data_IF_832907598612
#
_entry.id   IF_832907598612
#
_cell.length_a   1.000
_cell.length_b   1.000
_cell.length_c   1.000
_cell.angle_alpha   90.00
_cell.angle_beta   90.00
_cell.angle_gamma   90.00
#
_symmetry.space_group_name_H-M   'P 1'
#
loop_
_entity.id
_entity.type
_entity.pdbx_description
1 polymer ?
#
# COMPACT_ATOMS: atom_id res chain seq x y z
N UNK A 1 5.72 -10.62 9.62
CA UNK A 1 6.50 -9.63 9.93
C UNK A 1 7.89 -9.73 9.29
N UNK A 2 8.11 -8.44 8.72
CA UNK A 2 9.65 -8.61 8.10
C UNK A 2 10.57 -9.06 9.92
N UNK A 3 11.92 -9.92 9.20
CA UNK A 3 13.20 -9.83 10.12
C UNK A 3 13.55 -8.72 10.10
N UNK A 4 14.80 -9.11 11.32
CA UNK A 4 15.45 -7.55 11.74
C UNK A 4 16.60 -7.47 10.51
N UNK A 5 16.54 -8.39 10.17
CA UNK A 5 18.25 -8.33 9.01
C UNK A 5 17.67 -8.03 7.23
N UNK A 6 15.87 -8.35 7.50
CA UNK A 6 15.45 -7.82 6.24
C UNK A 6 15.64 -6.37 6.13
N UNK A 7 15.13 -5.57 7.22
CA UNK A 7 15.00 -4.52 7.69
C UNK A 7 16.01 -3.77 7.37
N UNK A 8 17.32 -4.41 8.00
CA UNK A 8 18.27 -3.85 8.03
C UNK A 8 19.08 -3.47 6.56
N UNK A 9 18.72 -4.64 5.31
CA UNK A 9 19.18 -4.64 4.27
C UNK A 9 18.03 -3.70 3.29
N UNK A 10 16.93 -3.39 3.93
CA UNK A 10 16.32 -2.16 3.09
C UNK A 10 16.68 -0.72 3.68
N UNK A 11 17.19 -0.85 5.16
CA UNK A 11 17.94 0.41 5.39
C UNK A 11 19.20 1.15 4.58
N UNK A 12 19.55 -0.53 4.46
CA UNK A 12 21.42 0.28 3.43
C UNK A 12 20.59 -0.15 1.85
N UNK A 13 19.70 0.05 1.40
CA UNK A 13 19.04 0.50 0.23
C UNK A 13 18.52 1.63 0.09
N UNK A 14 17.95 1.68 1.44
CA UNK A 14 17.08 3.43 1.72
C UNK A 14 18.32 4.47 1.44
N UNK A 15 19.02 4.32 2.03
CA UNK A 15 20.32 4.94 2.64
C UNK A 15 20.98 5.51 1.17
N UNK A 16 21.23 4.86 0.38
CA UNK A 16 21.39 5.49 -0.65
C UNK A 16 20.31 5.80 -2.14
N UNK A 17 19.36 5.85 -1.48
CA UNK A 17 18.17 6.40 -2.46
C UNK A 17 17.53 8.20 -1.49
N UNK A 18 18.27 8.68 -2.56
CA UNK A 18 17.35 10.57 -1.84
C UNK A 18 16.27 10.72 -1.87
N UNK A 19 16.43 10.92 -0.57
CA UNK A 19 14.29 11.22 0.14
C UNK A 19 14.23 12.49 0.33
N UNK A 20 13.71 12.98 0.24
CA UNK A 20 12.79 14.27 0.46
C UNK A 20 12.92 14.51 1.80
N UNK A 21 11.17 13.59 2.09
CA UNK A 21 10.44 13.36 3.30
C UNK A 21 10.31 11.92 3.68
N UNK A 22 10.43 11.74 4.75
CA UNK A 22 9.91 10.01 5.08
C UNK A 22 8.52 10.51 6.06
N UNK A 23 7.09 9.35 5.88
CA UNK A 23 6.44 9.33 6.53
C UNK A 23 6.31 8.07 7.14
N UNK A 24 5.35 7.98 8.40
CA UNK A 24 5.39 6.75 8.65
C UNK A 24 4.28 5.73 9.46
N UNK A 25 3.94 4.95 9.56
CA UNK A 25 2.64 4.19 10.06
C UNK A 25 2.96 4.46 11.75
N UNK A 26 1.49 4.90 12.43
CA UNK A 26 1.83 4.77 14.02
C UNK A 26 1.93 3.34 14.70
N UNK A 27 2.12 2.38 13.70
CA UNK A 27 1.87 0.89 13.48
C UNK A 27 3.66 0.61 14.31
N UNK A 28 3.95 0.00 15.54
CA UNK A 28 5.27 -0.35 15.79
C UNK A 28 6.07 -1.26 15.10
N UNK A 29 5.42 -2.21 14.39
CA UNK A 29 5.65 -2.83 13.20
C UNK A 29 6.71 -2.09 12.10
N UNK A 30 5.90 -0.89 11.43
CA UNK A 30 6.38 0.09 10.73
C UNK A 30 7.35 0.94 11.10
N UNK A 31 7.18 1.39 12.30
CA UNK A 31 7.94 1.93 13.28
C UNK A 31 9.72 1.36 12.91
N UNK A 32 9.37 0.34 13.29
CA UNK A 32 10.95 -0.91 13.76
C UNK A 32 11.56 -1.08 12.29
N UNK A 33 10.42 -1.22 11.48
CA UNK A 33 11.50 -1.50 9.97
C UNK A 33 11.70 0.36 9.43
N UNK A 34 11.48 1.18 9.78
CA UNK A 34 11.63 2.52 9.57
C UNK A 34 12.92 2.82 10.29
N UNK A 35 13.11 2.71 11.61
CA UNK A 35 14.03 2.71 12.14
C UNK A 35 15.51 2.70 11.58
N UNK A 36 15.65 1.42 11.09
CA UNK A 36 16.92 0.86 10.25
C UNK A 36 17.27 1.52 9.43
N UNK A 37 16.10 2.22 8.36
CA UNK A 37 16.82 2.99 7.21
C UNK A 37 16.71 4.69 8.02
N UNK A 38 16.14 5.07 9.08
CA UNK A 38 16.25 6.72 9.70
C UNK A 38 17.48 6.61 10.26
N UNK A 39 18.15 5.85 11.13
CA UNK A 39 19.30 5.58 11.64
C UNK A 39 20.76 5.83 10.72
N UNK A 40 20.47 4.83 9.71
CA UNK A 40 21.28 5.02 8.68
C UNK A 40 21.64 6.33 8.14
N UNK A 41 20.59 7.20 7.49
CA UNK A 41 20.23 8.59 6.82
C UNK A 41 20.41 9.67 8.06
N UNK A 42 20.16 9.08 9.27
CA UNK A 42 20.58 10.15 10.49
C UNK A 42 19.25 11.08 10.31
N UNK A 43 18.07 10.74 9.78
CA UNK A 43 16.68 11.93 9.66
C UNK A 43 15.80 11.14 10.24
N UNK A 44 14.09 11.92 10.54
CA UNK A 44 13.18 11.66 11.20
C UNK A 44 12.00 11.18 9.99
N UNK A 45 11.16 10.63 10.45
CA UNK A 45 10.18 10.44 9.69
C UNK A 45 8.66 11.38 10.59
N UNK A 46 7.90 11.58 9.82
CA UNK A 46 6.49 12.36 10.14
C UNK A 46 5.56 10.85 10.48
N UNK A 47 5.20 10.85 11.68
CA UNK A 47 4.07 9.57 11.46
C UNK A 47 2.46 10.55 11.26
N UNK A 48 2.06 9.58 10.85
CA UNK A 48 0.56 9.86 10.02
C UNK A 48 -0.53 8.45 10.26
N UNK A 49 -1.41 9.50 10.69
CA UNK A 49 -2.33 8.62 11.76
C UNK A 49 -3.14 7.78 10.51
N UNK A 50 -3.47 8.04 9.11
CA UNK A 50 -4.10 7.42 8.05
C UNK A 50 -2.91 6.23 7.66
N UNK A 51 -1.75 6.10 7.68
CA UNK A 51 -0.72 4.99 7.27
C UNK A 51 -1.06 3.97 7.83
N UNK A 52 -2.13 4.15 9.12
CA UNK A 52 -2.50 2.38 9.94
C UNK A 52 -2.52 1.54 8.85
N UNK A 53 -2.75 0.13 9.08
CA UNK A 53 -2.75 -0.92 8.41
C UNK A 53 -4.52 -0.64 8.27
N UNK A 54 -4.92 -0.96 6.79
CA UNK A 54 -6.56 -0.88 6.24
C UNK A 54 -7.30 -1.64 7.51
N UNK A 55 -7.83 -1.28 8.21
CA UNK A 55 -9.11 -1.79 8.82
C UNK A 55 -10.02 -1.48 8.96
N UNK A 56 -11.03 -2.04 8.03
CA UNK A 56 -12.81 -1.99 7.40
C UNK A 56 -12.99 -3.42 7.68
N UNK A 57 -13.28 -3.99 8.87
CA UNK A 57 -14.35 -5.03 8.73
C UNK A 57 -15.38 -5.16 8.45
N UNK A 58 -16.08 -6.38 7.62
CA UNK A 58 -16.65 -6.46 6.90
C UNK A 58 -17.42 -8.03 6.95
N UNK A 59 -19.06 -8.12 7.44
CA UNK A 59 -19.57 -9.74 7.33
C UNK A 59 -19.23 -10.70 6.16
N UNK A 60 -18.57 -11.68 6.85
CA UNK A 60 -17.80 -12.76 5.95
C UNK A 60 -19.27 -13.46 5.15
N UNK A 61 -19.25 -13.78 3.85
CA UNK A 61 -20.58 -13.91 2.88
C UNK A 61 -20.87 -14.93 3.59
N UNK A 62 -20.46 -16.13 4.29
CA UNK A 62 -21.11 -17.41 4.33
C UNK A 62 -21.38 -17.93 6.02
N UNK A 63 -20.53 -17.13 7.00
CA UNK A 63 -20.85 -16.86 8.32
C UNK A 63 -21.39 -16.00 8.84
N UNK A 64 -20.89 -14.65 8.18
CA UNK A 64 -21.68 -13.67 9.05
C UNK A 64 -20.70 -13.25 10.08
N UNK A 65 -19.21 -13.73 10.31
CA UNK A 65 -18.49 -13.62 11.21
C UNK A 65 -17.62 -11.98 10.51
N UNK A 66 -16.97 -10.93 11.94
CA UNK A 66 -16.25 -9.88 10.83
C UNK A 66 -15.28 -10.63 10.05
N UNK A 67 -14.91 -10.34 8.61
CA UNK A 67 -14.02 -10.57 8.27
C UNK A 67 -13.35 -9.02 7.50
N UNK A 68 -11.86 -8.93 7.05
CA UNK A 68 -11.31 -8.14 6.61
C UNK A 68 -11.24 -7.68 5.53
N UNK A 69 -11.19 -6.48 5.08
CA UNK A 69 -12.26 -6.31 3.25
C UNK A 69 -11.16 -6.52 2.32
N UNK A 70 -9.77 -7.03 2.99
CA UNK A 70 -8.56 -7.19 1.65
C UNK A 70 -8.60 -8.48 1.96
N UNK A 71 -9.43 -9.71 2.32
CA UNK A 71 -9.04 -10.79 2.27
C UNK A 71 -10.42 -11.46 2.40
N UNK A 72 -10.94 -11.74 1.07
CA UNK A 72 -12.09 -12.16 0.94
C UNK A 72 -11.69 -13.67 -0.42
N UNK A 73 -12.24 -15.06 -0.13
CA UNK A 73 -12.29 -16.00 -0.58
C UNK A 73 -11.91 -15.77 -2.15
N UNK A 74 -11.71 -16.27 -3.08
CA UNK A 74 -11.77 -15.88 -4.56
C UNK A 74 -13.10 -16.06 -4.79
N UNK A 75 -13.82 -17.37 -4.81
CA UNK A 75 -15.04 -17.35 -5.42
C UNK A 75 -15.96 -16.38 -5.10
N UNK A 76 -15.60 -15.73 -3.68
CA UNK A 76 -16.53 -14.82 -3.24
C UNK A 76 -16.47 -13.58 -4.06
N UNK A 77 -15.21 -12.70 -3.85
CA UNK A 77 -14.77 -11.42 -4.38
C UNK A 77 -15.24 -11.70 -6.26
N UNK A 78 -14.48 -12.67 -6.87
CA UNK A 78 -14.90 -12.89 -8.49
C UNK A 78 -15.91 -13.06 -8.69
N UNK A 79 -16.90 -13.32 -7.86
CA UNK A 79 -18.39 -13.39 -8.61
C UNK A 79 -18.80 -12.57 -8.80
N UNK A 80 -18.51 -11.47 -8.14
CA UNK A 80 -19.32 -9.70 -7.71
C UNK A 80 -18.38 -8.51 -8.98
N UNK A 81 -19.27 -8.48 -9.99
CA UNK A 81 -18.82 -7.45 -11.07
C UNK A 81 -18.39 -6.13 -10.62
N UNK A 82 -19.38 -5.61 -9.35
CA UNK A 82 -18.66 -3.96 -8.68
C UNK A 82 -17.68 -3.83 -8.35
N UNK A 83 -16.75 -5.43 -7.72
CA UNK A 83 -15.72 -5.74 -6.87
C UNK A 83 -14.60 -5.43 -7.85
N UNK A 84 -14.70 -4.95 -9.45
CA UNK A 84 -13.97 -4.96 -10.59
C UNK A 84 -13.51 -3.59 -11.12
N UNK A 85 -14.88 -2.66 -10.26
CA UNK A 85 -15.31 -1.17 -10.53
C UNK A 85 -14.61 -0.21 -9.81
N UNK A 86 -13.97 0.90 -10.44
CA UNK A 86 -13.37 1.77 -9.47
C UNK A 86 -14.03 2.57 -8.91
N UNK A 87 -15.55 2.79 -9.07
CA UNK A 87 -16.27 3.79 -8.31
C UNK A 87 -17.45 2.86 -7.51
N UNK A 88 -17.39 1.34 -8.06
CA UNK A 88 -18.85 0.52 -7.80
C UNK A 88 -18.28 -0.26 -6.58
N UNK A 89 -16.79 -0.60 -6.47
CA UNK A 89 -16.08 -2.02 -5.40
C UNK A 89 -17.13 -1.91 -3.93
N UNK A 90 -17.15 -0.55 -3.59
CA UNK A 90 -18.09 -0.40 -2.14
C UNK A 90 -19.33 -0.25 -1.96
N UNK A 91 -19.76 -0.49 -3.09
CA UNK A 91 -21.63 -0.82 -3.12
C UNK A 91 -22.38 -1.73 -2.74
N UNK A 92 -21.20 -2.83 -2.93
CA UNK A 92 -21.78 -4.34 -2.36
C UNK A 92 -22.48 -4.48 -0.79
N UNK A 93 -23.37 -5.12 -0.35
CA UNK A 93 -23.73 -5.37 0.65
C UNK A 93 -23.06 -5.16 1.99
N UNK A 94 -21.89 -6.11 1.92
CA UNK A 94 -20.88 -6.28 3.18
C UNK A 94 -20.18 -4.78 2.88
N UNK A 95 -19.80 -4.55 2.18
CA UNK A 95 -18.89 -3.32 2.39
C UNK A 95 -19.48 -2.39 2.93
N UNK A 96 -20.68 -1.86 1.89
CA UNK A 96 -22.01 -1.17 2.90
C UNK A 96 -21.98 -0.84 4.21
N UNK A 97 -22.35 -2.09 4.87
CA UNK A 97 -22.21 -2.77 6.78
C UNK A 97 -20.99 -2.13 6.58
N UNK A 98 -19.71 -2.85 6.57
CA UNK A 98 -18.50 -2.37 7.27
C UNK A 98 -18.08 -1.04 6.94
N UNK A 99 -18.93 0.10 6.36
CA UNK A 99 -18.26 1.42 5.74
C UNK A 99 -16.90 1.11 5.34
N UNK A 100 -16.59 0.53 4.71
CA UNK A 100 -15.11 0.49 3.99
C UNK A 100 -14.86 1.93 2.71
N UNK A 101 -15.77 2.73 2.57
CA UNK A 101 -15.50 3.64 1.63
C UNK A 101 -15.43 4.52 2.59
N UNK A 102 -15.89 4.70 4.10
CA UNK A 102 -15.24 5.86 4.28
C UNK A 102 -13.87 5.75 5.27
N UNK A 103 -13.68 4.91 5.03
CA UNK A 103 -12.24 4.39 5.42
C UNK A 103 -10.98 4.43 4.28
N UNK A 104 -11.69 4.15 2.94
CA UNK A 104 -10.74 4.14 2.03
C UNK A 104 -10.65 6.15 1.68
N UNK A 105 -11.67 6.83 2.09
CA UNK A 105 -11.60 8.07 1.66
C UNK A 105 -10.60 8.98 2.82
N UNK A 106 -10.53 8.29 4.10
CA UNK A 106 -9.71 8.69 4.98
C UNK A 106 -8.47 8.29 4.70
N UNK A 107 -7.77 7.27 4.07
CA UNK A 107 -6.41 7.18 3.20
C UNK A 107 -6.45 8.16 2.06
N UNK A 108 -7.04 8.32 1.38
CA UNK A 108 -7.00 9.36 0.40
C UNK A 108 -7.13 10.50 0.10
N UNK A 109 -7.68 11.14 1.56
CA UNK A 109 -8.03 12.43 1.66
C UNK A 109 -6.39 12.79 2.37
N UNK A 110 -5.92 11.81 3.33
CA UNK A 110 -4.60 11.68 4.08
C UNK A 110 -3.39 12.11 2.63
N UNK A 111 -3.37 11.05 1.89
CA UNK A 111 -2.56 11.16 0.47
C UNK A 111 -2.23 12.25 0.06
N UNK A 112 -3.70 12.96 -0.42
CA UNK A 112 -3.70 14.28 -1.37
C UNK A 112 -3.51 15.34 -0.42
N UNK A 113 -3.57 15.79 0.76
CA UNK A 113 -2.83 16.75 1.90
C UNK A 113 -1.30 16.55 1.58
N UNK A 114 -0.60 15.06 1.70
CA UNK A 114 0.53 15.33 1.70
C UNK A 114 1.20 15.73 0.15
N UNK A 115 0.45 14.88 -0.76
CA UNK A 115 0.81 15.28 -2.00
C UNK A 115 0.78 17.16 -2.10
N UNK A 116 -0.07 17.29 -1.48
CA UNK A 116 -0.94 19.02 -2.34
C UNK A 116 0.44 19.66 -1.33
N UNK A 117 1.23 18.89 -0.14
CA UNK A 117 1.99 20.02 0.59
C UNK A 117 3.30 19.70 -0.18
N UNK A 118 3.47 19.04 -1.39
CA UNK A 118 4.70 18.62 -2.50
C UNK A 118 4.37 19.23 -3.65
N UNK A 119 3.93 19.98 -3.38
CA UNK A 119 3.03 20.92 -5.04
C UNK A 119 2.10 20.02 -5.92
N UNK A 120 1.55 18.98 -5.75
CA UNK A 120 0.44 18.30 -6.26
C UNK A 120 -0.82 18.73 -5.83
N UNK A 121 -1.97 19.03 -6.58
CA UNK A 121 -3.04 19.43 -6.00
C UNK A 121 -4.23 17.76 -6.54
N UNK A 122 -4.98 16.91 -6.06
CA UNK A 122 -5.77 16.34 -6.66
C UNK A 122 -7.05 17.20 -8.05
N UNK A 123 -6.99 16.80 -8.90
CA UNK A 123 -8.02 17.48 -9.55
C UNK A 123 -8.84 16.27 -10.96
N UNK A 124 -9.93 15.61 -10.32
CA UNK A 124 -10.55 14.97 -11.03
C UNK A 124 -9.85 13.11 -10.72
N UNK A 125 -9.32 12.52 -11.87
CA UNK A 125 -8.72 11.43 -11.84
C UNK A 125 -7.19 12.09 -12.25
N UNK A 126 -6.72 13.10 -12.08
CA UNK A 126 -5.19 13.60 -12.37
C UNK A 126 -5.00 14.54 -11.22
N UNK A 127 -3.63 15.04 -11.23
CA UNK A 127 -3.66 16.07 -10.52
C UNK A 127 -2.38 17.26 -10.97
N UNK A 128 -2.99 18.13 -10.48
CA UNK A 128 -2.39 19.88 -10.81
C UNK A 128 -0.93 19.57 -10.32
N UNK A 129 -0.11 19.89 -11.21
CA UNK A 129 1.43 19.85 -10.81
C UNK A 129 1.25 21.59 -10.20
N UNK A 130 0.97 22.19 -9.05
CA UNK A 130 0.98 23.88 -8.99
C UNK A 130 2.57 23.61 -8.60
N UNK A 131 3.32 22.89 -8.11
CA UNK A 131 4.98 23.18 -8.02
C UNK A 131 5.12 22.09 -8.49
N UNK A 132 5.65 22.09 -10.03
CA UNK A 132 6.20 20.79 -10.40
C UNK A 132 7.75 20.63 -9.77
N UNK A 133 8.46 19.18 -9.11
CA UNK A 133 9.61 19.01 -8.36
C UNK A 133 9.67 17.29 -9.12
N UNK A 134 10.87 17.45 -8.14
CA UNK A 134 11.66 16.10 -8.49
C UNK A 134 11.70 15.33 -7.19
N UNK A 135 10.87 15.89 -5.91
CA UNK A 135 11.25 15.01 -4.75
C UNK A 135 10.42 13.62 -4.65
N UNK A 136 10.97 13.13 -3.56
CA UNK A 136 11.24 11.62 -3.40
C UNK A 136 10.55 11.54 -2.18
N UNK A 137 8.91 11.28 -1.96
CA UNK A 137 9.06 10.60 -0.47
C UNK A 137 8.77 9.22 -0.40
N UNK A 138 8.69 9.07 1.03
CA UNK A 138 9.34 7.43 1.33
C UNK A 138 8.02 7.15 2.59
N UNK A 139 7.49 6.06 2.63
CA UNK A 139 6.50 5.99 3.22
C UNK A 139 6.62 4.48 3.83
N UNK A 140 6.41 4.48 5.03
CA UNK A 140 6.99 3.29 5.53
C UNK A 140 5.49 2.56 6.54
N UNK A 141 4.46 1.74 5.67
CA UNK A 141 3.24 1.53 6.21
C UNK A 141 2.85 0.20 5.71
N UNK A 142 1.41 0.04 5.46
CA UNK A 142 1.71 -1.69 5.30
C UNK A 142 0.53 -2.08 3.74
N UNK A 143 0.14 -3.56 3.72
CA UNK A 143 -0.10 -4.05 2.08
C UNK A 143 -1.60 -3.27 2.19
N UNK A 144 -2.42 -3.70 3.11
CA UNK A 144 -3.82 -2.92 2.81
C UNK A 144 -4.06 -1.41 2.43
N UNK A 145 -3.46 -0.75 3.27
CA UNK A 145 -3.23 0.53 3.17
C UNK A 145 -2.44 1.09 1.37
N UNK A 146 -1.50 0.39 1.87
CA UNK A 146 -0.47 0.59 0.30
C UNK A 146 -1.74 0.34 -0.94
N UNK A 147 -2.57 -0.84 -0.93
CA UNK A 147 -3.02 -0.91 -1.98
C UNK A 147 -4.52 0.18 -2.05
N UNK A 148 -4.90 0.73 -1.21
CA UNK A 148 -6.28 1.44 -1.02
C UNK A 148 -5.13 3.03 -1.47
N UNK A 149 -4.18 3.46 -1.42
CA UNK A 149 -3.50 4.25 -2.22
C UNK A 149 -2.91 4.42 -3.13
N UNK A 150 -2.49 3.27 -3.52
CA UNK A 150 -2.43 2.78 -5.14
C UNK A 150 -3.56 2.88 -5.93
N UNK A 151 -5.33 1.75 -5.18
CA UNK A 151 -5.85 2.44 -6.22
C UNK A 151 -6.40 4.07 -6.48
N UNK A 152 -6.15 5.01 -5.90
CA UNK A 152 -6.54 6.13 -5.56
C UNK A 152 -5.49 6.93 -7.06
N UNK A 153 -4.48 6.66 -6.56
CA UNK A 153 -3.02 7.35 -7.78
C UNK A 153 -3.53 6.29 -8.71
N UNK A 154 -3.93 5.28 -9.16
CA UNK A 154 -4.10 4.16 -10.44
C UNK A 154 -5.36 4.27 -10.67
N UNK A 155 -6.24 4.59 -10.15
CA UNK A 155 -7.86 4.76 -10.78
C UNK A 155 -8.20 3.00 -10.94
N UNK A 156 -8.01 2.66 -9.84
CA UNK A 156 -8.27 0.74 -10.68
C UNK A 156 -9.20 0.22 -8.87
N UNK A 157 -9.97 -0.23 -9.02
CA UNK A 157 -10.66 -1.05 -7.68
C UNK A 157 -8.98 -1.40 -6.99
N UNK A 158 -9.64 -1.30 -5.34
CA UNK A 158 -8.52 -1.81 -4.61
C UNK A 158 -8.47 -3.21 -4.42
N UNK A 159 -10.03 -3.92 -4.46
CA UNK A 159 -10.40 -5.36 -4.73
C UNK A 159 -9.19 -5.97 -5.62
N UNK A 160 -8.88 -5.52 -6.57
CA UNK A 160 -8.10 -6.09 -7.82
C UNK A 160 -7.03 -5.82 -6.96
N UNK A 161 -6.21 -4.93 -6.36
CA UNK A 161 -4.84 -4.90 -6.00
C UNK A 161 -4.77 -5.37 -4.38
N UNK A 162 -5.75 -5.90 -3.49
CA UNK A 162 -5.95 -6.67 -2.44
C UNK A 162 -5.82 -8.10 -2.98
N UNK A 163 -6.25 -8.56 -3.74
CA UNK A 163 -6.85 -10.25 -4.47
C UNK A 163 -5.66 -10.95 -5.44
N UNK A 164 -5.63 -9.74 -6.03
CA UNK A 164 -4.57 -10.11 -7.35
C UNK A 164 -3.16 -9.81 -7.32
N UNK A 165 -2.74 -9.01 -5.90
CA UNK A 165 -1.04 -8.94 -5.59
C UNK A 165 -0.53 -9.25 -4.22
N UNK A 166 0.40 -9.37 -4.24
CA UNK A 166 1.04 -9.22 -2.74
C UNK A 166 2.44 -8.90 -2.84
N UNK A 167 2.82 -8.10 -1.61
CA UNK A 167 3.93 -7.50 -1.08
C UNK A 167 4.83 -8.33 -0.29
N UNK A 168 5.70 -9.20 0.06
CA UNK A 168 6.67 -9.29 0.90
C UNK A 168 7.02 -8.51 1.89
N UNK A 169 7.20 -8.21 3.29
CA UNK A 169 7.80 -7.39 4.29
C UNK A 169 8.89 -6.94 3.71
N UNK A 170 9.02 -5.52 3.79
CA UNK A 170 10.36 -4.58 3.38
C UNK A 170 10.35 -4.74 1.51
N UNK A 171 9.59 -5.02 1.02
CA UNK A 171 9.64 -4.75 -0.58
C UNK A 171 9.11 -3.30 -0.78
N UNK A 172 9.85 -2.39 -1.82
CA UNK A 172 9.61 -1.67 -2.06
C UNK A 172 8.49 -1.55 -3.25
N UNK A 173 7.23 -0.48 -3.19
CA UNK A 173 6.62 0.08 -4.44
C UNK A 173 7.04 1.28 -4.64
N UNK A 174 6.87 1.24 -5.83
CA UNK A 174 7.36 3.12 -6.63
C UNK A 174 6.80 3.58 -7.71
N UNK A 175 6.06 4.50 -7.54
CA UNK A 175 5.65 5.46 -8.81
C UNK A 175 5.75 6.59 -9.04
N UNK A 176 6.02 7.29 -10.05
CA UNK A 176 6.57 7.96 -10.95
C UNK A 176 5.49 9.09 -11.41
N UNK A 177 5.89 10.44 -11.12
CA UNK A 177 5.17 11.32 -11.95
C UNK A 177 5.60 11.70 -13.22
N UNK A 178 4.12 11.56 -14.04
CA UNK A 178 4.60 11.85 -15.25
C UNK A 178 3.24 13.17 -15.70
N UNK A 179 4.54 14.36 -16.34
CA UNK A 179 3.85 15.52 -16.44
C UNK A 179 4.17 15.62 -17.67
N UNK A 180 3.20 15.68 -19.37
CA UNK A 180 3.63 15.20 -20.44
C UNK A 180 2.71 16.77 -21.07
N UNK A 181 2.07 17.64 -20.43
CA UNK A 181 1.70 18.87 -20.58
C UNK A 181 2.06 19.47 -19.26
N UNK A 182 2.20 20.82 -19.24
CA UNK A 182 2.40 21.95 -18.19
C UNK A 182 1.14 21.49 -16.78
N UNK A 183 1.32 21.44 -15.72
CA UNK A 183 0.24 21.38 -15.27
C UNK A 183 -0.45 20.40 -14.87
N UNK A 184 -0.35 18.92 -15.41
CA UNK A 184 -0.94 17.97 -16.12
C UNK A 184 -0.36 16.65 -15.65
N UNK A 185 -0.05 16.03 -14.49
CA UNK A 185 0.79 15.13 -13.82
C UNK A 185 -0.56 13.95 -13.34
N UNK A 186 0.57 12.34 -14.19
CA UNK A 186 -0.39 11.22 -13.19
C UNK A 186 0.94 10.43 -12.65
N UNK A 187 0.22 9.81 -11.62
CA UNK A 187 1.68 9.02 -10.87
C UNK A 187 1.27 7.57 -11.80
N UNK A 188 2.69 7.14 -12.00
CA UNK A 188 2.48 5.82 -12.94
C UNK A 188 3.35 4.54 -11.98
N UNK A 189 2.98 3.69 -11.84
CA UNK A 189 4.30 2.99 -10.92
C UNK A 189 4.69 2.03 -12.04
N UNK A 190 6.35 1.80 -11.64
CA UNK A 190 7.30 1.28 -12.09
C UNK A 190 7.93 0.12 -11.56
N UNK A 191 7.60 -0.16 -10.12
CA UNK A 191 7.77 -1.61 -9.57
C UNK A 191 6.52 -1.68 -8.72
N UNK A 192 6.58 -2.93 -8.35
CA UNK A 192 5.47 -3.39 -6.68
C UNK A 192 6.05 -4.39 -6.57
N UNK A 193 5.97 -4.46 -5.26
CA UNK A 193 6.80 -5.46 -4.42
C UNK A 193 8.17 -5.65 -4.32
N UNK A 194 9.70 -5.12 -5.14
CA UNK A 194 10.30 -4.96 -5.59
C UNK A 194 11.30 -5.92 -3.99
N UNK A 195 11.94 -6.71 -4.10
CA UNK A 195 13.03 -7.33 -2.96
C UNK A 195 14.39 -7.61 -3.79
N UNK A 196 14.76 -6.50 -4.53
CA UNK A 196 16.07 -6.43 -5.24
C UNK A 196 17.24 -6.54 -3.69
N UNK A 197 16.66 -5.80 -3.03
CA UNK A 197 17.58 -5.63 -2.02
C UNK A 197 18.00 -7.09 -0.98
N UNK A 198 16.70 -7.83 -1.09
CA UNK A 198 16.83 -9.41 -0.39
C UNK A 198 17.65 -10.03 -1.26
N UNK A 199 17.25 -9.89 -2.68
CA UNK A 199 17.98 -11.15 -3.60
C UNK A 199 19.34 -10.33 -3.65
N UNK A 200 20.25 -9.41 -3.52
CA UNK A 200 21.49 -9.26 -3.84
C UNK A 200 22.37 -9.93 -2.58
N UNK A 201 21.90 -9.87 -1.54
CA UNK A 201 21.94 -10.59 -0.27
C UNK A 201 21.85 -12.01 -0.16
N UNK A 202 21.50 -12.65 -1.03
CA UNK A 202 20.91 -14.03 -1.05
C UNK A 202 19.52 -14.64 0.46
N UNK A 203 18.95 -13.55 0.47
CA UNK A 203 17.83 -13.68 1.34
C UNK A 203 16.64 -13.84 0.75
N UNK A 204 15.62 -14.58 1.39
CA UNK A 204 14.50 -15.06 0.96
C UNK A 204 13.90 -14.11 1.37
N UNK A 205 12.66 -13.59 0.62
CA UNK A 205 11.41 -12.70 1.20
C UNK A 205 10.76 -13.72 2.21
N UNK A 206 10.66 -13.29 2.99
CA UNK A 206 9.08 -13.78 4.37
C UNK A 206 7.94 -14.30 3.23
N UNK A 207 7.61 -15.03 3.99
CA UNK A 207 6.63 -15.96 3.48
C UNK A 207 5.12 -14.89 3.49
N UNK A 208 4.93 -14.00 4.48
CA UNK A 208 4.20 -13.58 5.59
C UNK A 208 2.84 -12.93 4.46
N UNK A 209 3.05 -12.58 3.42
CA UNK A 209 2.30 -12.03 2.58
C UNK A 209 1.40 -12.86 1.85
N UNK A 210 1.83 -14.27 1.71
CA UNK A 210 0.92 -15.21 0.66
C UNK A 210 0.34 -16.03 1.56
N UNK A 211 -0.26 -17.14 0.67
CA UNK A 211 -0.89 -17.99 1.60
C UNK A 211 -0.79 -19.17 0.43
N UNK A 212 -1.03 -20.63 1.05
CA UNK A 212 -0.31 -22.14 0.21
C UNK A 212 -0.84 -21.97 -1.41
N UNK A 213 -0.06 -21.98 -2.17
CA UNK A 213 0.01 -22.25 -3.55
C UNK A 213 -0.79 -23.72 -3.64
N UNK A 214 -0.86 -24.28 -2.90
CA UNK A 214 -1.47 -25.84 -3.25
C UNK A 214 -2.00 -26.16 -1.68
N UNK A 215 -3.34 -26.28 -2.26
CA UNK A 215 -4.38 -26.99 -0.92
C UNK A 215 -3.87 -28.19 -0.27
N UNK A 216 -3.02 -28.97 -0.89
CA UNK A 216 -2.32 -29.98 0.10
C UNK A 216 -0.81 -29.57 0.88
N UNK A 217 -0.64 -28.49 0.80
CA UNK A 217 0.37 -28.38 1.11
C UNK A 217 -0.18 -27.63 2.40
N UNK A 218 0.24 -28.26 3.91
CA UNK A 218 -0.09 -28.08 5.05
C UNK A 218 0.82 -27.93 5.81
N UNK A 219 2.39 -27.08 5.35
CA UNK A 219 3.11 -26.56 6.08
C UNK A 219 2.57 -24.89 5.84
N UNK A 220 1.84 -23.96 4.83
CA UNK A 220 1.42 -22.99 4.37
C UNK A 220 0.39 -22.72 4.71
N UNK A 221 0.00 -21.28 5.43
CA UNK A 221 -1.19 -21.17 5.91
C UNK A 221 -2.56 -21.06 4.55
N UNK A 222 -3.51 -20.80 5.13
CA UNK A 222 -4.34 -21.17 4.63
C UNK A 222 -5.42 -20.23 4.59
N UNK A 223 -5.75 -19.62 5.81
CA UNK A 223 -6.39 -18.18 6.29
C UNK A 223 -5.66 -17.37 6.86
#
# INVERSE_FOLDING_TARGET
>A
LASDFEAELLGQRMANTPVTAFYVSPLGRAKDTASKTLQKVGRDATELAWLREFHAPIPDFHTGEPRIAWDQLPADWTAEPKYYDKTRWSETLPMLQGHVIDEAKRVWNGLDEILTQHGYERENNFYRAVQPNEETLAFFCHFGVTCVMLSHLLGISPMILWHGFCAAPTSVTSLITEERREGVALFRMNAFGDTAHLYANQEEPAFAARFCEMYANQEQRHD
#
